data_IF_640476039006
#
_entry.id   IF_640476039006
#
_cell.length_a   1.000
_cell.length_b   1.000
_cell.length_c   1.000
_cell.angle_alpha   90.00
_cell.angle_beta   90.00
_cell.angle_gamma   90.00
#
_symmetry.space_group_name_H-M   'P 1'
#
loop_
_entity.id
_entity.type
_entity.pdbx_description
1 polymer ?
#
# COMPACT_ATOMS: atom_id res chain seq x y z
N UNK A 1 9.11 -19.74 28.32
CA UNK A 1 10.01 -19.97 27.53
C UNK A 1 9.02 -19.26 26.31
N UNK A 2 9.61 -18.13 26.21
CA UNK A 2 8.63 -17.47 24.53
C UNK A 2 8.79 -18.08 23.64
N UNK A 3 8.49 -18.22 23.07
CA UNK A 3 8.93 -19.01 21.50
C UNK A 3 9.34 -17.84 20.54
N UNK A 4 10.53 -18.61 20.36
CA UNK A 4 11.40 -17.67 19.08
C UNK A 4 10.89 -17.59 17.45
N UNK A 5 9.47 -18.43 17.23
CA UNK A 5 9.28 -19.08 16.35
C UNK A 5 8.17 -17.50 16.50
N UNK A 6 7.26 -17.81 17.43
CA UNK A 6 6.22 -16.70 17.55
C UNK A 6 5.93 -15.22 17.51
N UNK A 7 8.14 -15.18 18.08
CA UNK A 7 8.30 -13.79 18.10
C UNK A 7 9.24 -13.18 16.57
N UNK A 8 9.49 -14.40 16.09
CA UNK A 8 10.02 -13.97 14.18
C UNK A 8 8.34 -13.66 13.58
N UNK A 9 7.63 -14.27 13.57
CA UNK A 9 6.54 -14.48 12.74
C UNK A 9 5.78 -13.03 13.20
N UNK A 10 5.77 -12.32 14.37
CA UNK A 10 5.12 -11.33 15.09
C UNK A 10 6.02 -9.85 13.78
N UNK A 11 7.31 -10.01 14.18
CA UNK A 11 8.13 -8.78 13.82
C UNK A 11 8.10 -8.95 12.38
N UNK A 12 8.21 -10.53 11.49
CA UNK A 12 8.23 -9.86 9.90
C UNK A 12 6.96 -9.89 9.97
N UNK A 13 5.69 -10.14 10.12
CA UNK A 13 4.22 -9.78 9.89
C UNK A 13 3.95 -8.19 9.76
N UNK A 14 4.98 -7.53 11.08
CA UNK A 14 4.82 -6.24 11.76
C UNK A 14 5.49 -5.47 10.32
N UNK A 15 6.99 -5.89 9.78
CA UNK A 15 7.87 -4.97 9.17
C UNK A 15 7.03 -5.30 7.95
N UNK A 16 6.89 -6.33 7.56
CA UNK A 16 5.74 -6.17 6.27
C UNK A 16 4.82 -5.17 6.00
N UNK A 17 4.08 -5.05 7.00
CA UNK A 17 3.08 -3.92 7.01
C UNK A 17 3.40 -2.79 7.21
N UNK A 18 4.69 -2.40 7.73
CA UNK A 18 5.30 -0.89 7.74
C UNK A 18 5.66 -0.62 6.40
N UNK A 19 6.76 -1.37 5.69
CA UNK A 19 6.92 -1.66 4.10
C UNK A 19 6.15 -1.34 3.13
N UNK A 20 4.64 -2.03 3.35
CA UNK A 20 3.75 -1.74 2.65
C UNK A 20 3.18 -0.32 2.81
N UNK A 21 2.68 0.64 3.62
CA UNK A 21 2.02 1.67 3.98
C UNK A 21 3.53 2.66 3.65
N UNK A 22 4.78 2.06 3.68
CA UNK A 22 5.95 3.14 3.06
C UNK A 22 5.84 3.22 1.55
N UNK A 23 5.34 1.72 1.31
CA UNK A 23 6.04 2.20 -0.40
C UNK A 23 4.52 2.24 -0.90
N UNK A 24 3.37 2.55 -0.50
CA UNK A 24 2.23 3.19 -0.64
C UNK A 24 2.46 5.17 -0.87
N UNK A 25 2.56 5.65 0.32
CA UNK A 25 3.23 6.85 0.46
C UNK A 25 4.55 7.02 -0.51
N UNK A 26 5.74 6.09 -1.23
CA UNK A 26 6.23 6.74 -1.90
C UNK A 26 5.59 6.63 -3.47
N UNK A 27 5.27 5.82 -3.23
CA UNK A 27 4.23 5.59 -4.60
C UNK A 27 3.12 7.06 -5.00
N UNK A 28 2.27 7.02 -4.21
CA UNK A 28 1.86 8.42 -4.07
C UNK A 28 2.23 9.78 -4.03
N UNK A 29 3.42 10.20 -3.44
CA UNK A 29 4.08 11.11 -3.44
C UNK A 29 5.00 11.44 -4.82
N UNK A 30 5.80 10.49 -5.66
CA UNK A 30 5.77 10.29 -6.80
C UNK A 30 4.79 10.09 -8.13
N UNK A 31 3.55 10.25 -8.08
CA UNK A 31 2.38 10.28 -8.82
C UNK A 31 1.70 11.68 -8.60
N UNK A 32 2.11 12.60 -7.50
CA UNK A 32 1.44 13.61 -7.34
C UNK A 32 2.41 14.42 -8.10
N UNK A 33 3.88 14.00 -8.15
CA UNK A 33 4.90 15.14 -8.20
C UNK A 33 4.58 14.60 -9.86
N UNK A 34 4.37 13.92 -10.48
CA UNK A 34 4.28 13.82 -12.01
C UNK A 34 3.65 14.06 -12.57
N UNK A 35 2.55 13.99 -12.21
CA UNK A 35 1.07 13.74 -12.88
C UNK A 35 -0.03 15.06 -12.30
N UNK A 36 0.48 16.19 -11.75
CA UNK A 36 0.38 17.62 -10.84
C UNK A 36 -1.47 17.81 -11.71
N UNK A 37 -1.78 18.00 -12.73
CA UNK A 37 -2.82 18.28 -13.34
C UNK A 37 -4.18 17.22 -12.88
N UNK A 38 -3.50 16.29 -12.93
CA UNK A 38 -4.91 15.00 -12.37
C UNK A 38 -5.02 15.21 -11.06
N UNK A 39 -4.06 15.70 -10.05
CA UNK A 39 -4.23 15.61 -8.77
C UNK A 39 -4.87 17.21 -8.34
N UNK A 40 -4.66 18.43 -8.99
CA UNK A 40 -5.19 19.31 -9.01
C UNK A 40 -6.57 19.51 -9.50
N UNK A 41 -7.54 19.43 -10.34
CA UNK A 41 -8.34 18.92 -10.75
C UNK A 41 -9.89 18.58 -9.96
N UNK A 42 -9.70 19.61 -9.28
CA UNK A 42 -11.19 19.64 -8.10
C UNK A 42 -12.97 19.17 -7.98
N UNK A 43 -12.96 17.78 -8.50
CA UNK A 43 -13.51 17.00 -8.46
C UNK A 43 -13.87 16.27 -7.29
N UNK A 44 -12.93 15.95 -6.13
CA UNK A 44 -12.61 15.24 -5.38
C UNK A 44 -11.60 15.14 -4.69
N UNK A 45 -11.52 15.79 -3.19
CA UNK A 45 -10.01 15.92 -2.46
C UNK A 45 -9.90 14.53 -2.37
N UNK A 46 -8.71 14.10 -3.15
CA UNK A 46 -8.34 12.18 -3.32
C UNK A 46 -7.29 12.31 -1.77
N UNK A 47 -7.70 11.88 -0.68
CA UNK A 47 -7.41 12.31 0.34
C UNK A 47 -6.05 11.10 0.20
N UNK A 48 -5.14 12.23 1.19
CA UNK A 48 -3.26 11.08 1.24
C UNK A 48 -4.17 9.25 1.87
N UNK A 49 -3.39 8.78 1.24
CA UNK A 49 -3.68 7.26 1.49
C UNK A 49 -3.17 7.20 2.89
N UNK A 50 -3.29 7.49 3.90
CA UNK A 50 -2.89 7.11 5.36
C UNK A 50 -3.86 6.64 6.09
N UNK A 51 -5.01 6.51 5.40
CA UNK A 51 -6.10 5.83 6.09
C UNK A 51 -6.32 4.26 5.40
N UNK A 52 -5.32 2.95 6.11
CA UNK A 52 -5.78 1.64 5.49
C UNK A 52 -7.09 1.58 4.30
N UNK A 53 -8.26 1.88 5.38
CA UNK A 53 -9.54 1.74 4.51
C UNK A 53 -9.77 2.12 2.89
N UNK A 54 -9.08 4.12 3.09
CA UNK A 54 -9.36 4.82 1.93
C UNK A 54 -8.08 4.90 1.24
N UNK A 55 -6.58 3.79 1.44
CA UNK A 55 -5.76 3.72 0.69
C UNK A 55 -6.02 2.84 0.14
N UNK A 56 -7.29 1.65 -0.35
CA UNK A 56 -7.45 0.44 -1.00
C UNK A 56 -7.74 1.20 -2.65
N UNK A 57 -9.08 2.37 -2.24
CA UNK A 57 -10.17 2.48 -3.25
C UNK A 57 -9.01 3.18 -4.09
N UNK A 58 -8.16 4.19 -3.34
CA UNK A 58 -7.24 5.49 -4.17
C UNK A 58 -6.59 4.59 -4.83
N UNK A 59 -5.73 3.63 -4.07
CA UNK A 59 -4.66 2.86 -4.59
C UNK A 59 -5.38 2.07 -6.30
N UNK A 60 -6.87 1.51 -5.76
CA UNK A 60 -7.26 1.04 -7.40
C UNK A 60 -7.81 1.91 -8.42
N UNK A 61 -8.61 3.34 -8.14
CA UNK A 61 -8.29 4.14 -9.01
C UNK A 61 -7.54 4.94 -9.17
N UNK A 62 -6.26 4.83 -8.42
CA UNK A 62 -4.92 6.00 -9.46
C UNK A 62 -4.52 4.82 -10.85
N UNK A 63 -4.80 3.33 -9.65
CA UNK A 63 -4.25 2.26 -11.13
C UNK A 63 -5.05 1.76 -12.01
N UNK A 64 -6.39 1.74 -12.13
CA UNK A 64 -7.40 1.30 -13.08
C UNK A 64 -7.51 2.81 -14.17
N UNK A 65 -6.92 4.35 -13.42
CA UNK A 65 -7.53 5.40 -14.31
C UNK A 65 -5.58 5.60 -14.99
N UNK A 66 -4.22 5.05 -14.52
CA UNK A 66 -3.13 4.81 -15.16
C UNK A 66 -2.89 3.81 -16.34
N UNK A 67 -3.94 2.89 -16.01
CA UNK A 67 -4.22 2.29 -17.28
C UNK A 67 -5.15 2.55 -18.49
N UNK A 68 -6.04 3.41 -18.02
CA UNK A 68 -7.03 3.88 -18.99
C UNK A 68 -6.98 5.63 -19.81
N UNK A 69 -6.10 6.22 -18.70
CA UNK A 69 -5.59 7.65 -19.46
C UNK A 69 -3.94 6.84 -19.80
N UNK A 70 -4.22 7.10 -20.91
CA UNK A 70 -2.78 7.68 -21.62
C UNK A 70 -1.83 8.77 -21.20
N UNK A 71 -0.72 8.86 -20.19
CA UNK A 71 -0.58 9.89 -19.59
C UNK A 71 0.45 9.69 -18.56
N UNK A 72 0.51 8.63 -17.39
CA UNK A 72 0.82 7.72 -16.74
C UNK A 72 2.47 7.45 -16.85
N UNK A 73 3.67 7.84 -15.99
CA UNK A 73 4.54 7.05 -16.72
C UNK A 73 4.42 5.74 -16.09
N UNK A 74 5.06 5.21 -17.01
CA UNK A 74 5.24 3.65 -16.74
C UNK A 74 5.98 2.88 -15.38
N UNK A 75 6.74 3.87 -14.58
CA UNK A 75 7.28 3.84 -13.47
C UNK A 75 6.36 3.97 -11.97
N UNK A 76 5.44 4.98 -12.51
CA UNK A 76 4.44 4.93 -11.40
C UNK A 76 3.60 3.92 -11.67
N UNK A 77 2.67 3.91 -12.82
CA UNK A 77 2.35 2.23 -12.77
C UNK A 77 2.68 1.19 -12.12
N UNK A 78 4.14 0.97 -12.22
CA UNK A 78 4.59 -0.51 -11.98
C UNK A 78 4.82 -0.09 -10.33
N UNK A 79 4.82 0.94 -9.87
CA UNK A 79 5.06 1.10 -8.24
C UNK A 79 3.49 1.17 -7.60
N UNK A 80 2.84 1.52 -8.04
CA UNK A 80 1.26 1.18 -7.60
C UNK A 80 0.84 0.16 -7.77
N UNK A 81 1.20 -0.66 -8.95
CA UNK A 81 0.56 -2.31 -8.93
C UNK A 81 1.32 -3.33 -8.03
N UNK A 82 2.88 -2.48 -7.89
CA UNK A 82 3.59 -3.81 -6.38
C UNK A 82 2.48 -3.44 -4.89
N UNK A 83 2.18 -2.05 -4.93
CA UNK A 83 1.63 -1.64 -3.70
C UNK A 83 -0.05 -2.50 -3.87
N UNK A 84 -0.86 -2.48 -5.20
CA UNK A 84 -1.90 -3.13 -4.96
C UNK A 84 -2.01 -4.72 -4.29
N UNK A 85 -0.36 -5.49 -4.58
CA UNK A 85 0.11 -6.71 -4.66
C UNK A 85 0.39 -6.81 -2.80
N UNK A 86 0.99 -5.72 -2.53
CA UNK A 86 1.17 -5.93 -0.57
C UNK A 86 -0.27 -5.95 0.03
N UNK A 87 -1.23 -5.03 -0.71
CA UNK A 87 -2.76 -4.63 0.04
C UNK A 87 -3.35 -6.13 0.16
N UNK A 88 -3.10 -6.50 -1.27
CA UNK A 88 -3.92 -7.44 -1.21
C UNK A 88 -3.50 -8.67 -0.39
N UNK A 89 -2.21 -9.43 0.26
CA UNK A 89 -1.78 -9.85 0.51
C UNK A 89 -1.48 -9.47 2.66
N UNK A 90 -1.72 -8.49 2.29
CA UNK A 90 -1.75 -7.54 4.12
C UNK A 90 -2.59 -8.24 4.82
N UNK A 91 -4.14 -9.36 4.57
CA UNK A 91 -4.88 -9.93 5.68
C UNK A 91 -4.05 -11.21 5.72
N UNK A 92 -2.98 -11.67 5.04
CA UNK A 92 -2.28 -12.92 5.40
C UNK A 92 -0.85 -12.76 6.27
N UNK A 93 -0.68 -11.57 6.06
CA UNK A 93 0.35 -10.98 7.57
C UNK A 93 -0.44 -10.68 8.62
N UNK A 94 -1.47 -10.11 8.64
CA UNK A 94 -2.13 -9.63 10.10
C UNK A 94 -2.16 -11.03 10.43
N UNK A 95 -2.97 -12.02 9.76
CA UNK A 95 -3.09 -13.85 10.27
C UNK A 95 -1.97 -13.96 10.97
N UNK A 96 -1.09 -14.15 10.05
CA UNK A 96 0.51 -14.67 10.73
C UNK A 96 1.15 -13.92 12.24
N UNK A 97 0.40 -12.74 12.04
CA UNK A 97 0.61 -11.26 13.12
C UNK A 97 0.36 -12.24 14.77
N UNK A 98 -1.42 -12.25 14.72
CA UNK A 98 -1.53 -13.03 15.41
C UNK A 98 -1.32 -14.12 15.97
N UNK A 99 -1.05 -15.71 14.63
CA UNK A 99 -0.76 -16.69 15.15
C UNK A 99 0.82 -16.57 16.06
N UNK A 100 1.74 -15.59 15.34
CA UNK A 100 3.03 -15.19 15.75
C UNK A 100 2.72 -14.94 17.23
N UNK A 101 1.64 -14.06 17.93
CA UNK A 101 0.71 -13.32 19.28
C UNK A 101 0.47 -15.08 20.29
N UNK A 102 -0.27 -15.99 19.31
CA UNK A 102 -1.27 -17.04 20.36
C UNK A 102 0.59 -18.27 20.39
N UNK A 103 1.80 -18.17 19.67
CA UNK A 103 2.72 -19.09 19.82
C UNK A 103 3.65 -18.43 20.91
N UNK A 104 3.66 -17.15 21.40
CA UNK A 104 4.64 -17.13 21.93
C UNK A 104 4.55 -17.10 23.29
#
# INVERSE_FOLDING_TARGET
MTSALGEILMWSSWLYAMVAVFAARRAYRMAEKQNPDYFSSGGTPRNDPLNLYESRTTVSLIWDKSLQAKGFDAEVVKRFGTVRVMYRTMPIALILFFLGIILR
#
